data_IF_868907574376
#
_entry.id   IF_868907574376
#
_cell.length_a   1.000
_cell.length_b   1.000
_cell.length_c   1.000
_cell.angle_alpha   90.00
_cell.angle_beta   90.00
_cell.angle_gamma   90.00
#
_symmetry.space_group_name_H-M   'P 1'
#
loop_
_entity.id
_entity.type
_entity.pdbx_description
1 polymer ?
#
# COMPACT_ATOMS: atom_id res chain seq x y z
N UNK A 1 4.41 19.42 -45.12
CA UNK A 1 3.30 18.56 -44.84
C UNK A 1 3.18 17.29 -44.12
N UNK A 2 3.39 17.19 -42.66
CA UNK A 2 3.05 16.14 -42.28
C UNK A 2 2.05 16.10 -41.77
N UNK A 3 1.21 14.82 -42.35
CA UNK A 3 -0.25 14.51 -41.93
C UNK A 3 -0.59 14.59 -40.52
N UNK A 4 -1.48 15.17 -39.82
CA UNK A 4 -1.75 15.43 -38.64
C UNK A 4 -3.03 14.13 -37.72
N UNK A 5 -2.87 12.79 -38.47
CA UNK A 5 -3.79 12.22 -38.06
C UNK A 5 -3.10 10.75 -36.69
N UNK A 6 -1.41 11.03 -37.37
CA UNK A 6 -0.30 9.91 -36.69
C UNK A 6 -0.30 9.90 -35.20
N UNK A 7 0.02 11.49 -35.15
CA UNK A 7 0.30 11.91 -33.61
C UNK A 7 -0.74 11.77 -32.66
N UNK A 8 -1.85 11.78 -33.22
CA UNK A 8 -3.01 11.88 -32.50
C UNK A 8 -3.89 10.60 -31.88
N UNK A 9 -3.48 9.58 -33.13
CA UNK A 9 -3.81 8.25 -32.78
C UNK A 9 -2.72 7.74 -31.96
N UNK A 10 -0.93 8.33 -31.87
CA UNK A 10 -0.04 7.65 -30.84
C UNK A 10 -0.26 8.17 -29.58
N UNK A 11 -0.57 9.47 -29.42
CA UNK A 11 -1.21 10.02 -27.32
C UNK A 11 -2.35 9.45 -27.31
N UNK A 12 -3.35 8.70 -28.14
CA UNK A 12 -4.89 8.57 -27.46
C UNK A 12 -4.25 6.97 -27.22
N UNK A 13 -2.96 6.03 -27.88
CA UNK A 13 -2.99 4.97 -27.57
C UNK A 13 -2.10 4.84 -26.41
N UNK A 14 -1.54 5.88 -26.37
CA UNK A 14 -0.22 6.15 -24.87
C UNK A 14 -1.06 6.56 -23.80
N UNK A 15 -2.46 7.62 -24.16
CA UNK A 15 -3.44 8.05 -22.79
C UNK A 15 -4.15 6.54 -22.19
N UNK A 16 -4.41 5.80 -23.35
CA UNK A 16 -5.37 4.76 -22.62
C UNK A 16 -4.14 3.69 -22.38
N UNK A 17 -3.33 3.39 -22.59
CA UNK A 17 -2.06 2.59 -21.86
C UNK A 17 -2.27 3.12 -20.25
N UNK A 18 -1.67 4.50 -20.33
CA UNK A 18 -1.51 4.97 -18.78
C UNK A 18 -2.79 5.07 -17.71
N UNK A 19 -3.66 5.15 -18.41
CA UNK A 19 -5.18 4.92 -17.47
C UNK A 19 -5.13 3.47 -16.66
N UNK A 20 -4.77 2.52 -18.06
CA UNK A 20 -4.63 1.11 -17.63
C UNK A 20 -3.48 0.92 -16.45
N UNK A 21 -2.46 1.29 -16.59
CA UNK A 21 -1.64 1.30 -15.24
C UNK A 21 -2.08 2.04 -13.76
N UNK A 22 -2.47 3.07 -13.88
CA UNK A 22 -3.58 3.18 -12.56
C UNK A 22 -4.36 2.57 -12.13
N UNK A 23 -4.68 1.48 -12.85
CA UNK A 23 -5.86 -0.03 -11.94
C UNK A 23 -5.35 -1.04 -10.98
N UNK A 24 -3.58 -0.74 -10.98
CA UNK A 24 -3.00 -1.82 -10.49
C UNK A 24 -2.95 -2.22 -9.05
N UNK A 25 -3.91 -3.24 -8.61
CA UNK A 25 -4.49 -3.27 -7.13
C UNK A 25 -3.27 -3.36 -6.12
N UNK A 26 -3.56 -1.74 -5.29
CA UNK A 26 -2.33 -1.09 -3.85
C UNK A 26 -2.10 -2.41 -3.55
N UNK A 27 -2.85 -3.55 -3.60
CA UNK A 27 -2.23 -5.20 -2.74
C UNK A 27 -0.84 -5.62 -3.42
N UNK A 28 -0.37 -5.11 -4.44
CA UNK A 28 0.57 -6.14 -5.08
C UNK A 28 1.73 -5.71 -4.54
N UNK A 29 1.87 -4.37 -3.91
CA UNK A 29 3.38 -4.12 -2.65
C UNK A 29 3.36 -4.76 -1.60
N UNK A 30 2.49 -5.76 -1.41
CA UNK A 30 1.81 -6.15 -0.06
C UNK A 30 2.38 -7.59 0.30
N UNK A 31 2.37 -7.96 -0.67
CA UNK A 31 2.16 -9.69 -0.44
C UNK A 31 3.31 -10.38 -0.02
N UNK A 32 4.42 -9.58 0.33
CA UNK A 32 5.51 -10.04 0.81
C UNK A 32 5.70 -10.10 2.31
N UNK A 33 4.89 -9.27 2.69
CA UNK A 33 4.94 -9.35 4.64
C UNK A 33 2.90 -9.79 4.94
N UNK A 34 3.42 -10.33 6.08
CA UNK A 34 1.38 -10.57 6.62
C UNK A 34 0.78 -9.42 6.98
N UNK A 35 -0.09 -9.89 6.43
CA UNK A 35 -1.13 -8.82 7.08
C UNK A 35 -1.61 -9.04 8.15
N UNK A 36 -1.82 -8.22 9.25
CA UNK A 36 -2.73 -8.42 10.06
C UNK A 36 -3.57 -7.89 10.46
N UNK A 37 -4.78 -7.51 11.02
CA UNK A 37 -6.10 -6.72 11.36
C UNK A 37 -5.89 -6.01 12.72
N UNK A 38 -6.11 -5.26 13.52
CA UNK A 38 -5.64 -4.36 14.19
C UNK A 38 -6.61 -5.13 15.56
N UNK A 39 -7.62 -5.74 15.21
CA UNK A 39 -7.78 -6.46 15.90
C UNK A 39 -7.37 -8.08 17.03
N UNK A 40 -6.44 -8.60 15.94
CA UNK A 40 -5.45 -9.49 15.88
C UNK A 40 -4.55 -8.97 16.47
N UNK A 41 -3.88 -7.51 16.31
CA UNK A 41 -2.91 -7.34 17.18
C UNK A 41 -3.65 -7.08 19.19
N UNK A 42 -4.35 -6.21 18.88
CA UNK A 42 -5.19 -6.29 20.06
C UNK A 42 -5.70 -7.47 20.86
N UNK A 43 -5.85 -8.66 19.92
CA UNK A 43 -6.11 -9.85 21.03
C UNK A 43 -4.56 -10.36 21.14
N UNK A 44 -3.52 -10.44 20.13
CA UNK A 44 -2.31 -10.61 20.91
C UNK A 44 -1.57 -10.09 21.90
N UNK A 45 -2.02 -9.16 21.99
CA UNK A 45 -1.34 -8.42 23.30
C UNK A 45 -2.00 -8.13 24.35
N UNK A 46 -3.29 -8.68 24.43
CA UNK A 46 -3.87 -8.36 25.46
C UNK A 46 -4.69 -7.35 25.78
N UNK A 47 -5.35 -6.13 24.92
CA UNK A 47 -5.17 -4.78 24.47
C UNK A 47 -4.32 -4.06 24.96
N UNK A 48 -2.86 -4.15 24.72
CA UNK A 48 -1.60 -3.42 24.81
C UNK A 48 -1.56 -3.66 26.67
N UNK A 49 -2.14 -4.29 27.27
CA UNK A 49 -1.90 -4.34 28.67
C UNK A 49 -0.47 -3.95 29.49
N UNK A 50 -0.45 -3.16 29.92
CA UNK A 50 0.72 -2.54 31.06
C UNK A 50 1.61 -3.90 31.26
N UNK A 51 1.08 -5.00 31.65
CA UNK A 51 1.82 -6.09 31.87
C UNK A 51 2.31 -7.15 31.03
N UNK A 52 2.40 -6.29 29.50
CA UNK A 52 2.92 -7.17 28.29
C UNK A 52 4.02 -5.96 27.42
N UNK A 53 4.44 -4.54 28.36
CA UNK A 53 5.30 -3.81 28.16
C UNK A 53 6.60 -4.03 28.69
N UNK A 54 7.35 -4.09 27.12
CA UNK A 54 9.03 -4.29 27.38
C UNK A 54 9.34 -2.63 27.72
N UNK A 55 8.81 -1.73 27.75
CA UNK A 55 9.54 -0.72 27.79
C UNK A 55 8.67 0.45 27.05
N UNK A 56 10.20 1.86 27.15
CA UNK A 56 9.52 2.99 26.25
C UNK A 56 10.40 3.38 25.56
N UNK A 57 10.73 4.04 24.53
CA UNK A 57 11.55 4.39 23.66
C UNK A 57 11.11 5.36 22.47
N UNK A 58 11.86 6.60 21.94
CA UNK A 58 11.41 7.41 21.27
C UNK A 58 10.35 7.24 20.45
N UNK A 59 9.97 5.73 19.81
CA UNK A 59 8.98 5.67 19.41
C UNK A 59 8.00 5.53 19.82
N UNK A 60 7.84 5.38 21.21
CA UNK A 60 6.85 4.90 22.16
C UNK A 60 6.39 4.01 22.77
N UNK A 61 5.57 2.97 23.84
CA UNK A 61 5.78 1.45 24.25
C UNK A 61 5.82 0.59 22.85
N UNK A 62 6.29 -0.50 24.08
CA UNK A 62 6.72 -1.80 23.10
C UNK A 62 5.86 -2.99 23.81
N UNK A 63 5.19 -3.74 23.49
CA UNK A 63 4.56 -4.75 23.89
C UNK A 63 4.94 -6.21 23.32
N UNK A 64 4.79 -7.09 24.15
CA UNK A 64 4.93 -8.74 24.01
C UNK A 64 4.09 -9.06 23.57
#
# INVERSE_FOLDING_TARGET
FMSLPLVAVDLRRYRNEMASLGNLPEDERNDELPQYSLKAVQVATTNFSEENKLGKGGFGPVHK
#
